data_IF_540484673626
#
_entry.id   IF_540484673626
#
_cell.length_a   1.000
_cell.length_b   1.000
_cell.length_c   1.000
_cell.angle_alpha   90.00
_cell.angle_beta   90.00
_cell.angle_gamma   90.00
#
_symmetry.space_group_name_H-M   'P 1'
#
loop_
_entity.id
_entity.type
_entity.pdbx_description
1 polymer ?
#
# COMPACT_ATOMS: atom_id res chain seq x y z
N UNK A 1 -39.61 44.77 -2.06
CA UNK A 1 -38.08 43.83 -0.99
C UNK A 1 -37.83 42.62 -2.06
N UNK A 2 -36.47 42.24 -2.16
CA UNK A 2 -35.25 41.47 -2.20
C UNK A 2 -36.42 40.15 -1.94
N UNK A 3 -36.39 39.27 -2.43
CA UNK A 3 -37.44 38.18 -2.70
C UNK A 3 -36.02 36.79 -1.73
N UNK A 4 -34.57 37.05 -1.84
CA UNK A 4 -33.69 36.66 -1.22
C UNK A 4 -33.94 35.81 -0.10
N UNK A 5 -33.74 35.17 0.24
CA UNK A 5 -33.56 34.77 2.51
C UNK A 5 -32.44 34.64 2.73
N UNK A 6 -32.29 35.14 4.19
CA UNK A 6 -31.44 35.58 5.06
C UNK A 6 -29.90 34.83 4.42
N UNK A 7 -29.95 33.60 4.58
CA UNK A 7 -29.07 32.12 4.97
C UNK A 7 -28.56 32.41 3.17
N UNK A 8 -29.20 32.72 1.98
CA UNK A 8 -28.69 32.92 0.52
C UNK A 8 -27.73 34.54 0.54
N UNK A 9 -28.19 35.58 1.34
CA UNK A 9 -27.58 36.57 1.15
C UNK A 9 -26.24 36.23 2.31
N UNK A 10 -26.26 35.71 2.95
CA UNK A 10 -25.14 35.10 4.15
C UNK A 10 -24.24 34.27 3.65
N UNK A 11 -24.43 33.38 2.97
CA UNK A 11 -23.59 32.61 2.68
C UNK A 11 -23.25 32.63 0.86
N UNK A 12 -24.03 34.17 0.35
CA UNK A 12 -22.81 34.83 -0.31
C UNK A 12 -21.90 35.70 -0.46
N UNK A 13 -22.10 36.34 0.84
CA UNK A 13 -21.16 37.09 1.42
C UNK A 13 -19.98 36.46 1.99
N UNK A 14 -20.30 34.66 2.83
CA UNK A 14 -19.19 34.26 3.07
C UNK A 14 -18.55 33.56 2.22
N UNK A 15 -18.72 33.21 0.62
CA UNK A 15 -17.84 32.83 -0.36
C UNK A 15 -17.26 33.86 -1.22
N UNK A 16 -17.35 35.19 -1.56
CA UNK A 16 -17.02 36.38 -1.58
C UNK A 16 -16.21 37.22 -0.91
N UNK A 17 -15.90 36.88 0.78
CA UNK A 17 -15.44 37.53 1.40
C UNK A 17 -14.12 36.92 2.36
N UNK A 18 -12.97 37.86 2.48
CA UNK A 18 -11.78 36.69 3.58
C UNK A 18 -12.61 36.81 5.10
N UNK A 19 -12.41 35.55 5.00
CA UNK A 19 -13.12 35.15 6.84
C UNK A 19 -13.11 36.46 7.63
N UNK A 20 -11.99 36.69 8.36
CA UNK A 20 -11.75 38.31 9.13
C UNK A 20 -12.86 39.30 8.85
N UNK A 21 -12.98 39.35 7.71
CA UNK A 21 -14.08 40.43 7.01
C UNK A 21 -15.21 40.25 7.07
N UNK A 22 -15.35 39.28 7.06
CA UNK A 22 -16.84 38.49 6.83
C UNK A 22 -17.75 38.57 8.76
N UNK A 23 -17.02 38.08 9.22
CA UNK A 23 -16.82 38.36 10.62
C UNK A 23 -16.97 39.84 11.34
N UNK A 24 -16.01 40.76 10.58
CA UNK A 24 -16.50 41.42 10.90
C UNK A 24 -17.43 42.35 10.60
N UNK A 25 -17.99 41.69 9.59
CA UNK A 25 -19.56 42.99 9.22
C UNK A 25 -20.67 41.93 9.95
N UNK A 26 -20.92 40.52 10.03
CA UNK A 26 -21.25 40.46 11.26
C UNK A 26 -21.83 40.51 12.24
N UNK A 27 -20.60 41.23 13.34
CA UNK A 27 -20.43 41.51 14.45
C UNK A 27 -20.43 43.33 14.51
N UNK A 28 -20.58 43.60 13.36
CA UNK A 28 -21.13 45.19 13.17
C UNK A 28 -22.56 45.65 12.82
N UNK A 29 -22.80 44.31 11.62
CA UNK A 29 -23.88 44.86 11.00
C UNK A 29 -25.17 43.80 11.77
N UNK A 30 -24.88 42.51 11.26
CA UNK A 30 -26.19 41.37 12.22
C UNK A 30 -26.10 40.92 13.80
N UNK A 31 -25.16 40.79 14.24
CA UNK A 31 -25.52 40.51 15.82
C UNK A 31 -26.26 41.39 16.26
N UNK A 32 -26.21 43.58 16.22
CA UNK A 32 -26.71 43.93 16.54
C UNK A 32 -28.31 43.79 16.39
N UNK A 33 -28.50 43.32 15.56
CA UNK A 33 -30.05 42.89 14.70
C UNK A 33 -30.59 41.80 15.54
N UNK A 34 -29.71 40.74 15.74
CA UNK A 34 -30.17 39.77 16.23
C UNK A 34 -30.63 39.93 18.10
N UNK A 35 -29.71 40.54 18.33
CA UNK A 35 -30.02 41.60 19.69
C UNK A 35 -31.43 41.96 19.77
N UNK A 36 -31.65 42.68 18.82
CA UNK A 36 -33.13 43.76 18.81
C UNK A 36 -34.15 42.71 18.39
N UNK A 37 -34.17 41.57 18.45
CA UNK A 37 -35.23 40.46 18.10
C UNK A 37 -36.28 40.56 19.33
N UNK A 38 -37.20 39.93 19.71
CA UNK A 38 -37.84 39.23 20.69
C UNK A 38 -37.37 38.54 21.55
N UNK A 39 -37.68 38.12 22.68
CA UNK A 39 -36.73 37.33 23.74
C UNK A 39 -37.48 35.92 23.23
N UNK A 40 -39.02 35.37 22.75
CA UNK A 40 -38.85 34.54 22.16
C UNK A 40 -38.19 34.02 20.86
N UNK A 41 -37.93 34.63 19.88
CA UNK A 41 -36.94 34.45 18.76
C UNK A 41 -35.48 34.47 19.28
N UNK A 42 -34.86 35.14 20.05
CA UNK A 42 -33.77 34.93 20.70
C UNK A 42 -33.30 33.82 21.20
N UNK A 43 -34.41 33.23 22.11
CA UNK A 43 -34.67 32.39 22.96
C UNK A 43 -34.61 30.91 21.70
N UNK A 44 -35.72 30.72 21.05
CA UNK A 44 -35.29 29.85 19.74
C UNK A 44 -33.95 29.53 18.95
N UNK A 45 -33.33 30.95 18.71
CA UNK A 45 -32.21 30.70 18.60
C UNK A 45 -31.20 30.44 18.98
N UNK A 46 -30.89 30.70 20.30
CA UNK A 46 -29.45 30.23 21.09
C UNK A 46 -30.15 28.90 21.32
N UNK A 47 -31.31 28.17 21.80
CA UNK A 47 -31.46 26.86 21.48
C UNK A 47 -31.02 25.63 20.59
N UNK A 48 -31.07 26.72 19.53
CA UNK A 48 -30.34 25.70 18.31
C UNK A 48 -28.62 26.30 18.22
N UNK A 49 -27.73 27.32 18.46
CA UNK A 49 -26.78 27.79 18.69
C UNK A 49 -26.19 26.77 19.44
N UNK A 50 -26.75 26.77 21.02
CA UNK A 50 -25.74 26.55 22.01
C UNK A 50 -25.23 25.16 22.08
N UNK A 51 -26.46 24.00 21.33
CA UNK A 51 -25.55 22.37 21.23
C UNK A 51 -24.47 22.95 20.28
N UNK A 52 -24.43 23.21 19.43
CA UNK A 52 -23.25 23.95 18.29
C UNK A 52 -22.08 24.27 19.14
N UNK A 53 -22.34 25.08 19.91
CA UNK A 53 -21.31 25.93 20.50
C UNK A 53 -20.47 24.53 21.55
N UNK A 54 -21.52 23.80 22.08
CA UNK A 54 -21.10 23.02 22.77
C UNK A 54 -20.22 21.88 22.28
N UNK A 55 -20.90 21.23 21.22
CA UNK A 55 -20.45 20.26 20.42
C UNK A 55 -18.91 20.95 19.83
N UNK A 56 -18.74 22.52 19.11
CA UNK A 56 -17.58 22.30 18.93
C UNK A 56 -16.41 22.82 19.80
N UNK A 57 -16.67 23.20 21.13
CA UNK A 57 -15.97 22.99 22.85
C UNK A 57 -15.70 21.55 22.55
N UNK A 58 -15.74 20.93 22.71
CA UNK A 58 -15.61 19.39 22.68
C UNK A 58 -15.02 19.35 21.57
N UNK A 59 -15.18 19.26 20.80
CA UNK A 59 -14.47 19.13 19.26
C UNK A 59 -13.29 19.39 20.04
N UNK A 60 -12.83 20.64 20.40
CA UNK A 60 -11.72 21.48 20.15
C UNK A 60 -10.68 21.03 21.50
N UNK A 61 -11.48 20.63 22.82
CA UNK A 61 -11.26 19.49 23.63
C UNK A 61 -10.38 18.25 23.23
N UNK A 62 -11.15 17.32 22.24
CA UNK A 62 -10.26 16.23 21.89
C UNK A 62 -9.34 16.59 21.02
N UNK A 63 -9.59 17.93 20.22
CA UNK A 63 -8.70 17.76 19.23
C UNK A 63 -6.74 18.65 19.78
N UNK A 64 -7.30 18.70 21.04
CA UNK A 64 -6.28 18.81 22.18
C UNK A 64 -5.41 17.66 22.80
N UNK A 65 -6.64 16.95 22.83
CA UNK A 65 -5.78 15.43 23.30
C UNK A 65 -5.17 14.46 22.46
N UNK A 66 -5.28 14.91 21.13
CA UNK A 66 -4.57 14.30 19.76
C UNK A 66 -2.95 14.80 20.59
N UNK A 67 -2.87 15.80 20.89
CA UNK A 67 -1.36 16.03 21.47
C UNK A 67 0.18 15.64 20.77
N UNK A 68 0.12 15.81 19.16
CA UNK A 68 0.78 14.98 18.47
C UNK A 68 2.49 15.62 18.74
N UNK A 69 2.58 16.25 19.32
CA UNK A 69 4.03 16.95 19.72
C UNK A 69 4.64 15.90 20.74
N UNK A 70 3.58 15.90 21.80
CA UNK A 70 4.08 15.44 23.03
C UNK A 70 3.57 14.13 23.14
N UNK A 71 2.64 13.32 21.86
CA UNK A 71 3.41 11.84 21.76
C UNK A 71 3.91 11.47 21.24
N UNK A 72 4.30 12.28 19.89
CA UNK A 72 5.79 11.72 19.01
C UNK A 72 7.27 12.25 20.45
N UNK A 73 7.13 13.15 21.12
CA UNK A 73 7.97 13.03 22.10
C UNK A 73 8.40 11.99 22.97
N UNK A 74 7.48 11.59 23.31
CA UNK A 74 7.09 10.61 24.63
C UNK A 74 7.62 9.28 24.17
N UNK A 75 6.76 8.63 22.61
CA UNK A 75 7.46 7.41 22.21
C UNK A 75 8.37 7.55 21.63
N UNK A 76 9.37 8.58 21.12
CA UNK A 76 10.17 8.97 20.68
C UNK A 76 11.44 8.27 22.05
N UNK A 77 11.09 8.91 23.11
CA UNK A 77 12.08 8.49 24.24
C UNK A 77 12.08 7.29 24.57
N UNK A 78 10.64 6.67 24.77
CA UNK A 78 10.79 5.49 25.10
C UNK A 78 11.51 4.04 24.24
N UNK A 79 11.13 4.61 22.80
CA UNK A 79 12.09 3.76 21.92
C UNK A 79 13.71 3.69 21.84
N UNK A 80 14.12 5.03 22.54
CA UNK A 80 14.93 5.52 22.40
C UNK A 80 16.11 4.65 24.06
N UNK A 81 15.32 4.79 24.61
CA UNK A 81 15.21 4.29 26.14
C UNK A 81 15.39 2.73 25.92
N UNK A 82 14.53 2.39 24.63
CA UNK A 82 14.25 0.74 25.09
C UNK A 82 15.86 0.17 24.19
N UNK A 83 16.16 0.99 23.15
CA UNK A 83 17.03 0.39 22.22
C UNK A 83 18.89 0.63 23.22
N UNK A 84 18.71 1.74 24.08
CA UNK A 84 19.72 1.92 25.10
C UNK A 84 19.76 0.84 26.07
N UNK A 85 19.18 0.39 26.19
CA UNK A 85 18.41 -0.89 27.67
C UNK A 85 19.24 -2.68 26.76
N UNK A 86 18.57 -2.51 25.32
CA UNK A 86 19.10 -3.42 24.54
C UNK A 86 20.57 -3.79 24.61
N UNK A 87 21.16 -2.65 24.16
CA UNK A 87 22.59 -2.61 23.98
C UNK A 87 23.24 -2.57 25.38
N UNK A 88 22.86 -2.33 26.82
CA UNK A 88 23.73 -2.42 27.59
C UNK A 88 23.67 -3.83 28.31
N UNK A 89 21.96 -4.68 28.32
CA UNK A 89 22.01 -5.84 29.09
C UNK A 89 20.78 -6.42 28.23
N UNK A 90 21.65 -6.95 26.89
CA UNK A 90 21.10 -8.06 26.39
C UNK A 90 19.94 -9.10 26.71
N UNK A 91 20.48 -9.51 27.41
CA UNK A 91 19.63 -10.95 28.88
C UNK A 91 18.87 -10.08 29.57
N UNK A 92 18.55 -8.95 29.80
CA UNK A 92 17.19 -8.36 30.24
C UNK A 92 15.96 -8.16 29.74
N UNK A 93 15.74 -8.93 29.58
CA UNK A 93 14.65 -9.51 28.56
C UNK A 93 13.12 -9.01 29.27
N UNK A 94 13.19 -8.91 30.57
CA UNK A 94 11.72 -8.81 31.57
C UNK A 94 11.37 -7.63 31.51
N UNK A 95 12.85 -6.58 31.56
CA UNK A 95 12.53 -5.08 31.07
C UNK A 95 12.34 -4.80 29.87
N UNK A 96 13.18 -5.27 29.18
CA UNK A 96 12.90 -4.99 27.32
C UNK A 96 11.22 -4.88 27.53
N UNK A 97 11.06 -6.22 27.75
CA UNK A 97 9.57 -6.58 27.51
C UNK A 97 8.51 -5.49 28.24
N UNK A 98 8.90 -4.94 29.71
CA UNK A 98 7.79 -4.51 30.24
C UNK A 98 7.62 -2.74 29.75
N UNK A 99 8.87 -2.39 28.75
CA UNK A 99 9.14 -1.36 28.28
C UNK A 99 8.04 -1.38 26.34
N UNK A 100 8.55 -2.34 26.57
CA UNK A 100 7.24 -2.71 24.68
C UNK A 100 6.34 -3.12 25.42
N UNK A 101 5.56 -3.52 26.44
CA UNK A 101 4.19 -3.15 26.85
C UNK A 101 3.72 -1.64 27.37
N UNK A 102 4.62 -0.58 27.66
CA UNK A 102 4.09 0.87 27.92
C UNK A 102 4.26 1.18 26.74
N UNK A 103 5.07 1.10 25.66
CA UNK A 103 4.48 1.97 24.28
C UNK A 103 3.97 1.05 23.45
N UNK A 104 3.45 -0.19 23.93
CA UNK A 104 2.32 -0.81 22.87
C UNK A 104 1.18 0.12 23.63
N UNK A 105 0.75 0.18 25.13
CA UNK A 105 -0.14 0.41 25.92
C UNK A 105 -0.45 2.22 25.15
N UNK A 106 0.83 2.76 24.69
CA UNK A 106 0.38 4.07 25.13
C UNK A 106 -0.04 4.18 23.77
N UNK A 107 0.07 3.76 22.63
CA UNK A 107 -0.11 3.42 21.27
C UNK A 107 -1.90 3.21 21.40
N UNK A 108 -1.92 2.14 22.06
CA UNK A 108 -3.59 1.37 21.87
C UNK A 108 -4.58 2.28 22.64
N UNK A 109 -4.22 3.36 23.73
CA UNK A 109 -4.46 4.12 24.21
C UNK A 109 -5.01 5.30 23.51
N UNK A 110 -4.09 6.33 22.73
CA UNK A 110 -3.89 7.09 21.61
C UNK A 110 -4.59 6.83 19.90
N UNK A 111 -4.97 5.20 20.02
CA UNK A 111 -5.85 4.74 18.65
C UNK A 111 -7.13 5.31 18.41
N UNK A 112 -8.16 5.19 19.40
CA UNK A 112 -9.17 5.74 20.08
C UNK A 112 -9.31 7.61 19.33
N UNK A 113 -8.74 7.90 20.30
CA UNK A 113 -8.71 8.82 20.14
C UNK A 113 -8.47 9.84 18.78
N UNK A 114 -7.31 8.98 17.98
CA UNK A 114 -7.19 9.85 16.68
C UNK A 114 -8.72 9.15 15.80
N UNK A 115 -9.27 8.17 16.14
CA UNK A 115 -10.29 7.90 15.30
C UNK A 115 -11.56 8.46 15.76
N UNK A 116 -11.88 8.90 17.05
CA UNK A 116 -12.84 9.66 17.20
C UNK A 116 -12.57 11.15 16.70
N UNK A 117 -11.65 11.54 16.63
CA UNK A 117 -11.17 13.30 16.03
C UNK A 117 -10.85 13.09 14.51
N UNK A 118 -10.90 11.93 14.00
CA UNK A 118 -10.51 12.36 12.33
C UNK A 118 -11.95 11.40 11.76
N UNK A 119 -12.54 10.69 12.60
CA UNK A 119 -13.26 9.78 11.49
C UNK A 119 -14.71 10.56 12.68
N UNK A 120 -15.20 10.37 13.46
CA UNK A 120 -16.71 10.90 13.80
C UNK A 120 -16.46 12.20 13.75
N UNK A 121 -15.48 13.05 14.57
CA UNK A 121 -15.95 14.61 14.26
C UNK A 121 -15.48 15.21 12.77
N UNK A 122 -14.52 13.85 12.45
CA UNK A 122 -13.92 14.26 10.68
C UNK A 122 -13.36 15.54 10.58
N UNK A 123 -12.86 16.27 11.70
CA UNK A 123 -11.82 17.12 11.91
C UNK A 123 -10.30 16.63 12.02
N UNK A 124 -9.56 17.87 11.49
CA UNK A 124 -7.76 17.98 11.60
C UNK A 124 -7.53 16.12 10.86
N UNK A 125 -7.97 15.89 9.77
CA UNK A 125 -7.49 14.74 9.02
C UNK A 125 -5.55 14.66 8.72
N UNK A 126 -5.39 15.65 8.17
CA UNK A 126 -4.09 15.82 8.11
C UNK A 126 -3.07 15.75 9.40
N UNK A 127 -3.53 15.71 10.59
CA UNK A 127 -2.84 16.17 11.93
C UNK A 127 -3.13 14.15 12.07
N UNK A 128 -4.40 13.59 11.81
CA UNK A 128 -5.12 12.02 12.46
C UNK A 128 -4.13 11.23 11.54
N UNK A 129 -4.07 11.18 10.28
CA UNK A 129 -3.16 10.98 8.89
C UNK A 129 -1.24 10.74 9.57
N UNK A 130 -0.85 12.04 9.80
CA UNK A 130 0.41 12.36 10.69
C UNK A 130 0.39 11.48 11.75
N UNK A 131 -0.06 11.13 13.00
CA UNK A 131 -0.25 10.73 13.76
C UNK A 131 -0.61 8.92 13.55
N UNK A 132 -1.04 8.81 12.65
CA UNK A 132 -1.19 7.17 12.47
C UNK A 132 0.19 7.17 11.39
N UNK A 133 0.74 7.89 10.90
CA UNK A 133 2.27 7.24 10.60
C UNK A 133 3.45 7.19 11.18
N UNK A 134 2.97 8.19 12.07
CA UNK A 134 3.90 7.98 13.50
C UNK A 134 3.76 6.43 13.99
N UNK A 135 2.43 6.62 14.06
CA UNK A 135 2.81 5.07 15.44
C UNK A 135 2.83 4.13 13.90
N UNK A 136 2.65 3.89 13.06
CA UNK A 136 3.20 2.71 12.03
C UNK A 136 4.86 2.74 12.17
N UNK A 137 5.29 4.23 11.95
CA UNK A 137 6.84 3.79 12.53
C UNK A 137 7.25 3.40 13.74
N UNK A 138 6.81 3.46 14.64
CA UNK A 138 6.81 3.06 16.20
C UNK A 138 6.65 1.97 16.42
N UNK A 139 5.83 1.15 15.78
CA UNK A 139 5.44 -0.52 15.58
C UNK A 139 6.87 -0.79 14.54
N UNK A 140 6.62 -0.47 13.11
CA UNK A 140 8.29 -1.17 12.91
C UNK A 140 9.44 -0.90 13.79
N UNK A 141 9.72 0.29 14.06
CA UNK A 141 10.57 0.43 15.42
C UNK A 141 11.23 -1.06 16.22
N UNK A 142 9.56 -1.21 16.73
CA UNK A 142 9.54 -1.85 17.84
C UNK A 142 9.87 -4.03 17.21
N UNK A 143 9.14 -4.32 16.00
CA UNK A 143 9.55 -5.37 15.53
C UNK A 143 11.41 -5.52 14.86
N UNK A 144 11.79 -4.50 14.33
CA UNK A 144 13.26 -4.36 14.09
C UNK A 144 13.75 -4.12 15.42
N UNK A 145 13.54 -4.03 16.58
CA UNK A 145 14.45 -3.62 17.68
C UNK A 145 15.67 -4.73 18.14
N UNK A 146 15.31 -6.07 17.39
CA UNK A 146 15.94 -6.93 17.78
C UNK A 146 15.99 -6.75 19.27
N UNK A 147 14.84 -7.36 20.18
CA UNK A 147 14.82 -7.41 21.75
C UNK A 147 14.96 -8.87 21.77
N UNK A 148 14.94 -9.24 22.75
CA UNK A 148 15.15 -11.06 23.10
C UNK A 148 13.82 -11.31 23.29
N UNK A 149 12.81 -9.79 23.96
CA UNK A 149 11.44 -10.11 23.95
C UNK A 149 10.75 -10.27 22.64
N UNK A 150 10.03 -11.46 22.55
CA UNK A 150 9.14 -10.71 20.63
C UNK A 150 8.46 -9.96 20.89
N UNK A 151 8.46 -9.17 19.86
CA UNK A 151 6.96 -8.13 19.53
C UNK A 151 5.87 -8.69 19.28
N UNK A 152 5.79 -9.67 18.58
CA UNK A 152 5.25 -10.58 18.26
C UNK A 152 4.06 -11.12 19.62
N UNK A 153 4.79 -11.35 20.53
CA UNK A 153 3.95 -11.89 21.86
C UNK A 153 3.37 -10.91 22.05
N UNK A 154 4.07 -9.42 22.16
CA UNK A 154 2.92 -8.43 22.68
C UNK A 154 2.10 -7.46 21.65
N UNK A 155 1.93 -7.64 20.69
CA UNK A 155 1.36 -7.14 19.40
C UNK A 155 -0.30 -7.57 20.11
N UNK A 156 -0.79 -8.85 20.43
CA UNK A 156 -1.91 -9.41 21.01
C UNK A 156 -2.78 -8.33 21.55
N UNK A 157 -2.09 -7.34 22.64
CA UNK A 157 -3.38 -6.59 22.90
C UNK A 157 -4.22 -6.17 22.57
N UNK A 158 -5.53 -6.18 23.35
CA UNK A 158 -6.77 -6.02 22.66
C UNK A 158 -7.18 -4.51 22.89
N UNK A 159 -7.57 -4.03 21.14
CA UNK A 159 -7.59 -3.09 21.09
C UNK A 159 -9.03 -2.90 21.06
N UNK A 160 -9.83 -2.05 21.78
CA UNK A 160 -11.19 -1.58 21.74
C UNK A 160 -11.33 0.10 21.69
N UNK A 161 -12.58 0.30 20.53
CA UNK A 161 -12.36 1.44 20.17
C UNK A 161 -14.16 1.64 19.93
N UNK A 162 -14.93 2.54 21.27
CA UNK A 162 -16.12 3.08 21.42
C UNK A 162 -16.32 4.10 20.55
N UNK A 163 -18.11 4.11 20.01
CA UNK A 163 -18.27 5.62 19.52
C UNK A 163 -18.50 6.75 20.48
N UNK A 164 -19.23 7.11 20.31
CA UNK A 164 -19.44 8.71 21.21
C UNK A 164 -21.04 7.89 21.79
N UNK A 165 -21.71 7.23 21.56
CA UNK A 165 -22.92 6.11 22.55
C UNK A 165 -22.32 5.13 23.18
N UNK A 166 -20.97 4.99 23.65
CA UNK A 166 -20.41 4.11 23.99
C UNK A 166 -20.25 2.88 23.37
N UNK A 167 -20.82 2.53 22.23
CA UNK A 167 -20.96 1.15 21.51
C UNK A 167 -19.58 0.98 20.79
N UNK A 168 -19.40 -0.62 21.20
CA UNK A 168 -17.82 -0.74 20.40
C UNK A 168 -18.26 -1.02 19.29
N UNK A 169 -17.17 -0.12 18.45
CA UNK A 169 -16.66 -0.09 16.49
C UNK A 169 -15.72 -1.14 16.36
N UNK A 170 -14.78 -1.34 17.17
CA UNK A 170 -14.03 -2.08 16.88
C UNK A 170 -13.57 -2.76 17.87
N UNK A 171 -13.33 -4.28 17.88
CA UNK A 171 -12.29 -4.69 18.50
C UNK A 171 -11.39 -5.98 17.86
N UNK A 172 -10.78 -5.87 18.32
CA UNK A 172 -9.19 -6.93 17.37
C UNK A 172 -8.37 -7.45 18.89
N UNK A 173 -7.63 -8.73 18.57
CA UNK A 173 -7.02 -9.10 19.47
C UNK A 173 -5.59 -9.73 18.53
N UNK A 174 -5.37 -9.08 17.01
CA UNK A 174 -4.93 -9.60 15.87
C UNK A 174 -3.89 -7.76 15.90
N UNK A 175 -3.64 -7.00 16.68
CA UNK A 175 -2.66 -6.42 17.32
C UNK A 175 -2.89 -5.15 16.34
N UNK A 176 -1.44 -4.61 16.39
CA UNK A 176 -1.22 -2.91 16.17
C UNK A 176 -1.53 -2.52 14.98
N UNK A 177 -0.65 -3.20 14.30
CA UNK A 177 -0.55 -3.50 12.76
C UNK A 177 -2.12 -3.26 12.26
N UNK A 178 -3.44 -4.02 12.71
CA UNK A 178 -4.13 -4.54 12.04
C UNK A 178 -5.12 -3.17 12.90
N UNK A 179 -4.96 -2.63 13.96
CA UNK A 179 -5.68 -1.21 14.45
C UNK A 179 -5.35 -0.10 13.41
N UNK A 180 -4.13 -0.53 13.27
CA UNK A 180 -3.40 0.85 12.61
C UNK A 180 -4.32 1.16 11.10
N UNK A 181 -4.04 -0.11 10.48
CA UNK A 181 -4.98 -0.44 8.86
C UNK A 181 -5.98 0.45 8.83
N UNK A 182 -6.80 -0.68 9.68
CA UNK A 182 -8.34 -0.10 9.80
C UNK A 182 -9.07 1.05 10.30
N UNK A 183 -7.76 1.43 11.10
CA UNK A 183 -8.66 3.69 11.65
C UNK A 183 -8.28 3.95 10.48
N UNK A 184 -6.58 3.66 9.57
CA UNK A 184 -6.53 4.13 8.16
C UNK A 184 -7.51 4.02 7.18
N UNK A 185 -8.35 2.96 6.78
CA UNK A 185 -9.56 2.74 6.45
C UNK A 185 -10.63 3.62 6.35
N UNK A 186 -10.88 3.43 7.97
CA UNK A 186 -11.82 4.68 8.41
C UNK A 186 -11.71 6.31 8.24
N UNK A 187 -10.62 6.62 8.10
CA UNK A 187 -10.42 7.48 7.77
C UNK A 187 -10.14 8.24 6.31
N UNK A 188 -10.06 7.23 5.84
CA UNK A 188 -9.88 7.29 4.18
C UNK A 188 -11.45 7.68 3.79
N UNK A 189 -12.75 6.93 4.55
CA UNK A 189 -13.72 6.70 4.20
C UNK A 189 -14.11 7.79 4.68
N UNK A 190 -13.86 8.35 5.76
CA UNK A 190 -14.44 9.86 6.37
C UNK A 190 -13.92 11.30 5.65
N UNK A 191 -12.76 11.16 4.96
CA UNK A 191 -12.37 12.02 3.72
C UNK A 191 -13.01 12.06 2.80
N UNK A 192 -13.81 10.99 2.25
CA UNK A 192 -14.71 10.64 0.97
C UNK A 192 -15.68 11.29 0.92
N UNK A 193 -16.43 11.07 2.69
CA UNK A 193 -17.63 11.70 2.35
C UNK A 193 -17.61 12.85 3.01
N UNK A 194 -16.69 13.50 3.42
CA UNK A 194 -16.37 14.93 3.86
C UNK A 194 -15.75 16.09 2.48
N UNK A 195 -15.14 15.17 1.60
CA UNK A 195 -14.44 16.38 0.63
C UNK A 195 -15.09 15.23 -0.52
N UNK A 196 -16.21 16.48 -1.76
CA UNK A 196 -16.49 15.79 -2.86
C UNK A 196 -15.50 15.16 -3.50
N UNK A 197 -14.20 16.26 -3.71
CA UNK A 197 -13.04 16.22 -4.88
C UNK A 197 -11.98 15.14 -3.31
N UNK A 198 -12.10 13.51 -4.37
CA UNK A 198 -11.00 12.60 -4.05
C UNK A 198 -9.51 12.93 -4.06
N UNK A 199 -8.92 13.94 -4.44
CA UNK A 199 -7.54 14.55 -4.26
C UNK A 199 -6.78 14.20 -2.76
N UNK A 200 -7.59 14.56 -1.80
CA UNK A 200 -7.20 14.62 -0.51
C UNK A 200 -6.92 13.34 -0.15
N UNK A 201 -7.38 12.00 -0.38
CA UNK A 201 -7.73 10.66 -0.27
C UNK A 201 -6.72 9.98 -1.43
N UNK A 202 -6.36 10.55 -2.60
CA UNK A 202 -5.39 9.85 -3.76
C UNK A 202 -3.82 10.15 -2.41
N UNK A 203 -3.72 11.53 -2.09
CA UNK A 203 -2.69 11.78 -1.47
C UNK A 203 -1.98 11.11 -0.43
N UNK A 204 -3.63 10.60 0.49
CA UNK A 204 -2.94 9.83 1.63
C UNK A 204 -3.07 8.52 0.83
N UNK A 205 -3.82 7.82 0.07
CA UNK A 205 -3.27 6.66 -0.46
C UNK A 205 -1.74 6.75 -0.98
N UNK A 206 -1.18 7.51 -1.66
CA UNK A 206 0.09 7.66 -1.95
C UNK A 206 1.34 7.63 -0.48
N UNK A 207 0.76 8.41 0.21
CA UNK A 207 1.60 8.39 1.41
C UNK A 207 1.52 6.63 2.33
N UNK A 208 0.36 6.16 2.26
CA UNK A 208 0.43 5.09 2.89
C UNK A 208 1.34 3.63 1.60
N UNK A 209 1.08 4.05 0.37
CA UNK A 209 2.09 3.18 -0.75
C UNK A 209 3.57 3.33 -0.11
N UNK A 210 3.56 4.31 -0.02
CA UNK A 210 5.22 4.93 0.35
C UNK A 210 5.29 4.05 0.97
N UNK A 211 4.75 4.04 2.23
CA UNK A 211 5.15 3.41 3.66
C UNK A 211 5.55 1.57 3.37
N UNK A 212 4.76 1.07 2.32
CA UNK A 212 4.29 0.12 2.27
C UNK A 212 3.65 -0.83 2.64
N UNK A 213 2.35 -0.14 2.96
CA UNK A 213 1.24 -0.56 4.26
C UNK A 213 0.37 -0.67 3.70
N UNK A 214 -0.23 -0.17 2.23
CA UNK A 214 -1.28 -0.02 1.84
C UNK A 214 -1.95 -1.70 1.95
N UNK A 215 -1.38 -2.75 1.51
CA UNK A 215 -1.94 -4.45 1.37
C UNK A 215 -3.06 -4.11 2.78
N UNK A 216 -1.85 -3.76 3.61
CA UNK A 216 -3.00 -3.81 5.17
C UNK A 216 -4.10 -3.26 5.43
N UNK A 217 -4.39 -2.09 5.12
CA UNK A 217 -4.87 -1.61 4.42
C UNK A 217 -6.30 -1.69 3.64
N UNK A 218 -6.07 -2.07 2.55
CA UNK A 218 -7.04 -3.19 2.19
C UNK A 218 -7.43 -3.92 1.98
N UNK A 219 -6.98 -5.00 2.85
CA UNK A 219 -7.42 -6.00 3.71
C UNK A 219 -8.60 -6.13 4.38
N UNK A 220 -9.00 -4.33 4.79
CA UNK A 220 -10.15 -4.37 5.58
C UNK A 220 -11.36 -3.62 4.21
N UNK A 221 -10.46 -3.44 3.18
CA UNK A 221 -11.74 -2.83 1.96
C UNK A 221 -12.88 -4.50 1.75
N UNK A 222 -13.87 -4.75 2.38
CA UNK A 222 -15.22 -5.87 2.06
C UNK A 222 -15.29 -5.66 1.04
N UNK A 223 -14.86 -7.29 0.40
CA UNK A 223 -16.02 -6.97 -0.81
C UNK A 223 -17.70 -7.85 -0.51
N UNK A 224 -18.24 -7.84 -1.77
CA UNK A 224 -19.45 -7.38 -1.95
C UNK A 224 -20.41 -9.12 -0.57
N UNK A 225 -19.20 -10.04 -1.10
CA UNK A 225 -19.66 -11.67 -0.64
C UNK A 225 -18.78 -12.03 0.78
N UNK A 226 -17.87 -11.08 1.33
CA UNK A 226 -17.19 -11.45 2.42
C UNK A 226 -18.09 -10.91 3.92
N UNK A 227 -17.73 -11.66 4.69
CA UNK A 227 -17.67 -11.65 5.87
C UNK A 227 -17.02 -11.13 6.96
N UNK A 228 -15.69 -11.52 6.48
CA UNK A 228 -14.55 -11.85 7.13
C UNK A 228 -13.18 -11.09 6.24
N UNK A 229 -12.05 -10.59 7.15
CA UNK A 229 -10.45 -10.59 6.24
C UNK A 229 -10.03 -11.77 6.02
N UNK A 230 -8.79 -11.71 5.10
CA UNK A 230 -7.91 -12.69 4.98
C UNK A 230 -7.98 -13.64 6.05
N UNK A 231 -7.32 -12.68 7.51
CA UNK A 231 -6.66 -12.80 8.53
C UNK A 231 -8.16 -13.67 9.38
N UNK A 232 -9.15 -13.43 9.18
CA UNK A 232 -10.62 -14.51 9.61
C UNK A 232 -11.09 -13.28 10.77
N UNK A 233 -10.80 -11.96 10.85
CA UNK A 233 -11.00 -10.86 11.47
C UNK A 233 -12.63 -10.15 10.73
N UNK A 234 -13.44 -9.80 11.57
CA UNK A 234 -14.22 -9.22 11.23
C UNK A 234 -14.19 -7.65 10.70
N UNK A 235 -14.91 -6.96 9.61
CA UNK A 235 -14.91 -5.97 8.87
C UNK A 235 -15.11 -4.55 9.65
N UNK A 236 -15.89 -5.39 11.14
CA UNK A 236 -16.81 -3.81 11.77
C UNK A 236 -17.05 -2.93 11.29
N UNK A 237 -18.29 -3.26 9.86
CA UNK A 237 -18.68 -2.19 9.31
C UNK A 237 -20.01 -1.67 9.68
N UNK A 238 -20.33 -2.43 11.06
CA UNK A 238 -22.04 -2.32 11.75
C UNK A 238 -22.62 -1.34 11.86
N UNK A 239 -22.01 0.05 12.14
CA UNK A 239 -21.63 1.52 12.07
C UNK A 239 -21.75 2.06 11.02
N UNK A 240 -21.52 1.62 10.29
CA UNK A 240 -21.61 2.36 8.43
C UNK A 240 -22.25 2.68 8.67
N UNK A 241 -22.97 4.09 8.46
CA UNK A 241 -24.18 5.12 7.75
C UNK A 241 -24.32 4.38 5.99
N UNK A 242 -25.39 5.05 5.18
CA UNK A 242 -25.08 4.95 3.60
C UNK A 242 -24.31 5.69 3.03
N UNK A 243 -23.37 6.55 3.35
CA UNK A 243 -22.38 7.40 2.92
C UNK A 243 -21.20 7.15 3.24
N UNK A 244 -20.82 6.16 4.05
CA UNK A 244 -19.54 5.50 4.74
C UNK A 244 -19.58 4.26 3.35
N UNK A 245 -21.12 3.45 3.23
CA UNK A 245 -21.13 2.49 2.48
C UNK A 245 -20.84 2.58 0.73
N UNK A 246 -21.11 4.16 0.73
CA UNK A 246 -20.84 4.80 -0.96
C UNK A 246 -19.32 5.08 -0.49
N UNK A 247 -19.20 5.93 0.39
CA UNK A 247 -17.43 5.94 0.61
C UNK A 247 -16.73 4.33 0.34
N UNK A 248 -17.33 3.66 0.60
CA UNK A 248 -16.12 2.50 0.78
C UNK A 248 -16.21 1.61 -1.00
N UNK A 249 -17.29 1.88 -1.48
CA UNK A 249 -17.74 1.46 -2.92
C UNK A 249 -16.53 2.13 -3.94
N UNK A 250 -16.51 3.92 -3.85
CA UNK A 250 -15.75 4.81 -4.27
C UNK A 250 -13.94 4.35 -3.63
N UNK A 251 -13.67 4.33 -2.26
CA UNK A 251 -12.26 4.16 -2.49
C UNK A 251 -11.53 2.88 -2.93
N UNK A 252 -12.39 1.61 -2.99
CA UNK A 252 -12.06 0.69 -3.74
C UNK A 252 -11.95 0.48 -5.31
N UNK A 253 -12.75 1.62 -5.96
CA UNK A 253 -12.22 1.76 -7.11
C UNK A 253 -11.42 2.83 -7.59
N UNK A 254 -11.18 4.12 -6.27
CA UNK A 254 -9.63 4.74 -6.40
C UNK A 254 -8.34 3.85 -6.60
N UNK A 255 -8.57 2.80 -4.87
CA UNK A 255 -7.31 1.90 -5.16
C UNK A 255 -7.30 1.05 -6.29
N UNK A 256 -8.21 0.52 -7.37
CA UNK A 256 -8.16 -0.07 -7.72
C UNK A 256 -7.68 0.49 -9.37
N UNK A 257 -8.28 2.03 -9.46
CA UNK A 257 -7.69 2.76 -10.70
C UNK A 257 -6.51 3.35 -10.55
N UNK A 258 -5.87 3.06 -9.21
CA UNK A 258 -4.76 3.89 -8.81
C UNK A 258 -3.60 2.55 -9.04
N UNK A 259 -4.01 1.36 -9.02
CA UNK A 259 -3.07 -0.11 -9.30
C UNK A 259 -3.29 -0.05 -10.93
N UNK A 260 -4.10 0.49 -11.15
CA UNK A 260 -4.31 0.48 -13.06
C UNK A 260 -3.43 1.26 -13.70
N UNK A 261 -3.43 2.42 -13.00
CA UNK A 261 -2.22 3.43 -13.27
C UNK A 261 -1.08 2.96 -13.16
N UNK A 262 -0.69 2.46 -11.94
CA UNK A 262 0.44 1.64 -11.79
C UNK A 262 1.18 1.07 -12.87
N UNK A 263 0.09 0.07 -12.87
CA UNK A 263 0.32 -1.60 -13.96
C UNK A 263 0.54 -0.42 -15.46
N UNK A 264 -0.01 0.61 -15.70
CA UNK A 264 -0.28 1.23 -17.13
C UNK A 264 1.58 1.43 -17.23
N UNK A 265 2.07 2.29 -16.17
CA UNK A 265 3.45 2.61 -16.48
C UNK A 265 4.52 1.46 -15.84
N UNK A 266 4.00 0.86 -15.08
CA UNK A 266 4.96 -0.80 -15.17
C UNK A 266 4.29 -1.72 -14.68
N UNK A 267 3.89 -2.59 -15.92
CA UNK A 267 3.51 -3.42 -15.47
C UNK A 267 4.04 -4.79 -15.11
N UNK A 268 3.49 -5.32 -13.64
CA UNK A 268 4.69 -5.54 -12.94
C UNK A 268 2.93 -7.31 -12.60
N UNK A 269 3.71 -8.28 -12.29
CA UNK A 269 3.24 -9.60 -11.97
C UNK A 269 2.55 -9.40 -10.76
N UNK A 270 2.86 -8.75 -9.62
CA UNK A 270 2.50 -8.50 -8.40
C UNK A 270 0.98 -7.87 -8.63
N UNK A 271 1.24 -6.58 -9.50
CA UNK A 271 0.02 -5.34 -9.55
C UNK A 271 -1.12 -6.30 -10.23
N UNK A 272 -0.48 -7.01 -11.76
CA UNK A 272 -1.11 -7.48 -12.28
C UNK A 272 -2.11 -8.72 -11.93
N UNK A 273 -1.92 -9.53 -10.82
CA UNK A 273 -2.40 -10.78 -9.76
C UNK A 273 -3.38 -10.37 -9.04
N UNK A 274 -3.04 -8.98 -8.58
CA UNK A 274 -3.63 -8.60 -7.50
C UNK A 274 -5.02 -7.68 -8.20
N UNK A 275 -5.04 -6.83 -9.09
CA UNK A 275 -5.93 -6.73 -10.07
C UNK A 275 -6.52 -7.34 -10.47
N UNK A 276 -6.19 -8.77 -11.16
CA UNK A 276 -7.44 -9.91 -11.43
C UNK A 276 -7.68 -10.27 -10.47
N UNK A 277 -7.39 -10.53 -9.25
CA UNK A 277 -8.09 -11.35 -7.90
C UNK A 277 -9.57 -9.99 -7.94
N UNK A 278 -9.51 -9.02 -7.92
CA UNK A 278 -10.47 -8.30 -7.30
C UNK A 278 -11.51 -8.05 -8.96
N UNK A 279 -11.19 -8.02 -10.02
CA UNK A 279 -11.70 -7.68 -11.00
C UNK A 279 -11.19 -8.44 -12.42
N UNK A 280 -11.66 -9.77 -12.69
CA UNK A 280 -11.27 -10.56 -13.35
C UNK A 280 -11.70 -9.93 -14.79
N UNK A 281 -12.85 -9.62 -14.98
CA UNK A 281 -13.33 -8.75 -16.02
C UNK A 281 -12.34 -7.98 -16.72
N UNK A 282 -11.09 -7.47 -16.48
CA UNK A 282 -10.16 -6.70 -16.57
C UNK A 282 -8.65 -7.16 -17.30
N UNK A 283 -9.09 -8.49 -17.42
CA UNK A 283 -7.60 -9.20 -17.64
C UNK A 283 -7.71 -9.11 -19.27
N UNK A 284 -8.25 -8.91 -20.60
CA UNK A 284 -7.78 -8.65 -21.75
C UNK A 284 -7.45 -7.49 -22.25
N UNK A 285 -7.71 -6.22 -21.43
CA UNK A 285 -7.39 -5.17 -20.93
C UNK A 285 -6.07 -4.91 -20.32
N UNK A 286 -5.85 -5.25 -19.63
CA UNK A 286 -4.71 -5.83 -18.69
C UNK A 286 -3.86 -6.35 -19.91
N UNK A 287 -4.17 -7.30 -20.59
CA UNK A 287 -2.88 -7.91 -21.08
C UNK A 287 -3.03 -7.53 -22.54
N UNK A 288 -3.73 -6.71 -23.07
CA UNK A 288 -3.16 -5.80 -24.26
C UNK A 288 -2.37 -5.09 -23.65
N UNK A 289 -2.21 -4.38 -22.42
CA UNK A 289 -1.42 -3.11 -22.01
C UNK A 289 -0.02 -4.29 -21.67
N UNK A 290 0.00 -5.50 -21.25
CA UNK A 290 1.08 -5.96 -21.30
C UNK A 290 1.96 -6.25 -22.64
N UNK A 291 1.06 -6.83 -23.59
CA UNK A 291 1.20 -6.78 -24.71
C UNK A 291 2.39 -5.33 -25.47
N UNK A 292 1.87 -4.21 -25.57
CA UNK A 292 1.58 -2.84 -25.98
C UNK A 292 3.39 -2.32 -25.14
N UNK A 293 3.62 -2.79 -24.04
CA UNK A 293 4.63 -2.94 -23.08
C UNK A 293 5.77 -3.40 -24.02
N UNK A 294 5.79 -4.82 -23.34
CA UNK A 294 6.46 -5.12 -23.67
C UNK A 294 7.13 -6.48 -24.79
N UNK A 295 6.41 -6.21 -25.82
CA UNK A 295 6.23 -6.84 -26.84
C UNK A 295 7.12 -5.14 -28.19
N UNK A 296 7.00 -4.25 -27.22
CA UNK A 296 7.72 -2.73 -27.81
C UNK A 296 9.50 -3.58 -27.96
N UNK A 297 9.82 -3.61 -29.72
CA UNK A 297 11.03 -3.83 -29.65
C UNK A 297 12.33 -2.85 -29.44
N UNK A 298 11.91 -1.72 -29.29
CA UNK A 298 12.53 -0.42 -28.92
C UNK A 298 12.47 -0.19 -27.89
N UNK A 299 11.86 -1.02 -26.75
CA UNK A 299 11.86 -0.44 -25.61
C UNK A 299 13.40 -1.36 -24.83
N UNK A 300 14.30 -0.67 -24.06
CA UNK A 300 15.36 -0.87 -23.43
C UNK A 300 15.44 -1.48 -22.43
N UNK A 301 14.30 -1.19 -21.41
CA UNK A 301 13.86 -1.40 -20.37
C UNK A 301 12.63 -2.36 -20.17
N UNK A 302 12.54 -3.68 -20.71
CA UNK A 302 11.97 -4.51 -20.12
C UNK A 302 12.17 -5.32 -19.07
N UNK A 303 11.48 -5.42 -18.21
CA UNK A 303 11.38 -6.75 -16.93
C UNK A 303 10.58 -8.25 -17.70
N UNK A 304 11.57 -8.72 -18.22
CA UNK A 304 11.23 -9.96 -18.90
C UNK A 304 10.81 -11.17 -17.73
N UNK A 305 11.11 -11.45 -16.77
CA UNK A 305 10.53 -12.28 -15.73
C UNK A 305 8.83 -11.40 -15.44
N UNK A 306 8.56 -10.41 -15.39
CA UNK A 306 7.20 -10.25 -15.12
C UNK A 306 6.47 -9.99 -16.29
N UNK A 307 6.93 -9.65 -17.92
CA UNK A 307 5.94 -10.08 -18.94
C UNK A 307 5.91 -11.99 -18.93
N UNK A 308 6.91 -12.96 -18.34
CA UNK A 308 6.40 -14.16 -18.65
C UNK A 308 5.69 -14.75 -17.72
N UNK A 309 5.89 -14.23 -16.23
CA UNK A 309 5.01 -14.26 -14.94
C UNK A 309 3.39 -13.79 -15.55
N UNK A 310 3.74 -12.67 -16.06
CA UNK A 310 2.09 -12.22 -16.51
C UNK A 310 1.32 -13.05 -17.56
N UNK A 311 1.78 -13.33 -18.50
CA UNK A 311 1.56 -14.46 -19.81
C UNK A 311 1.16 -15.94 -19.32
N UNK A 312 1.67 -16.42 -18.04
CA UNK A 312 2.03 -17.70 -17.58
C UNK A 312 0.63 -17.56 -16.64
N UNK A 313 0.78 -16.77 -16.47
CA UNK A 313 -0.98 -16.94 -14.77
C UNK A 313 -2.02 -17.09 -15.71
N UNK A 314 -2.31 -16.70 -17.57
CA UNK A 314 -3.42 -16.48 -18.33
C UNK A 314 -3.37 -18.02 -19.43
N UNK A 315 -2.14 -18.60 -19.64
CA UNK A 315 -2.28 -19.08 -20.23
C UNK A 315 -1.80 -18.70 -22.08
N UNK A 316 -1.24 -17.74 -21.69
CA UNK A 316 -1.08 -16.96 -23.07
C UNK A 316 0.36 -17.29 -24.03
N UNK A 317 0.10 -18.31 -24.01
CA UNK A 317 1.76 -19.35 -24.44
C UNK A 317 1.99 -18.54 -26.38
N UNK A 318 1.32 -17.97 -27.08
CA UNK A 318 1.67 -17.19 -28.31
C UNK A 318 2.50 -15.97 -27.76
N UNK A 319 1.83 -15.07 -27.05
CA UNK A 319 2.58 -13.95 -26.02
C UNK A 319 3.86 -15.12 -25.90
N UNK A 320 3.89 -15.74 -24.67
CA UNK A 320 5.14 -16.26 -24.40
C UNK A 320 6.11 -16.57 -24.93
N UNK A 321 5.93 -17.17 -26.34
CA UNK A 321 6.61 -17.90 -27.63
C UNK A 321 7.31 -16.15 -28.38
N UNK A 322 6.41 -15.30 -28.75
CA UNK A 322 6.62 -13.79 -29.64
C UNK A 322 7.66 -13.44 -28.19
N UNK A 323 7.92 -13.56 -26.71
CA UNK A 323 9.29 -13.06 -25.90
C UNK A 323 10.08 -13.54 -26.02
N UNK A 324 10.05 -14.92 -26.40
CA UNK A 324 11.62 -15.56 -26.67
C UNK A 324 12.24 -15.11 -28.00
N UNK A 325 11.26 -15.00 -28.79
CA UNK A 325 11.80 -14.65 -30.15
C UNK A 325 12.76 -13.02 -30.10
N UNK A 326 11.55 -12.23 -29.54
CA UNK A 326 12.52 -10.74 -28.86
C UNK A 326 13.55 -11.00 -27.93
N UNK A 327 13.62 -11.95 -27.47
CA UNK A 327 14.96 -12.52 -26.22
C UNK A 327 15.66 -12.91 -27.36
N UNK A 328 15.90 -13.58 -28.18
CA UNK A 328 17.01 -14.18 -29.31
C UNK A 328 17.43 -13.20 -30.22
N UNK A 329 16.91 -11.83 -30.24
CA UNK A 329 17.23 -11.09 -31.20
C UNK A 329 17.97 -9.95 -30.52
N UNK A 330 18.36 -10.03 -29.18
CA UNK A 330 18.89 -8.84 -28.27
C UNK A 330 20.47 -9.51 -27.85
N UNK A 331 20.96 -9.30 -28.55
CA UNK A 331 22.71 -9.23 -28.52
C UNK A 331 23.63 -10.18 -27.43
N UNK A 332 23.13 -9.25 -26.29
CA UNK A 332 23.58 -9.52 -24.74
C UNK A 332 22.44 -10.69 -24.34
N UNK A 333 22.57 -11.82 -23.90
CA UNK A 333 21.70 -12.79 -22.90
C UNK A 333 23.17 -12.83 -21.38
N UNK A 334 21.92 -11.69 -20.90
CA UNK A 334 22.14 -12.13 -19.70
C UNK A 334 22.06 -13.57 -18.82
N UNK A 335 22.49 -13.73 -17.15
CA UNK A 335 21.82 -14.40 -16.64
C UNK A 335 20.89 -14.97 -16.33
N UNK A 336 19.74 -13.59 -15.86
CA UNK A 336 18.55 -14.05 -16.30
C UNK A 336 17.63 -14.21 -17.40
N UNK A 337 17.88 -13.86 -18.93
CA UNK A 337 17.63 -14.71 -20.02
C UNK A 337 17.95 -16.34 -19.83
N UNK A 338 18.89 -16.77 -19.78
CA UNK A 338 18.71 -18.20 -18.89
C UNK A 338 18.23 -18.53 -18.07
N UNK A 339 17.80 -17.69 -17.01
CA UNK A 339 16.37 -18.24 -16.12
C UNK A 339 15.14 -17.80 -16.62
N UNK A 340 15.22 -16.87 -17.37
CA UNK A 340 13.99 -16.44 -17.87
C UNK A 340 13.41 -17.85 -19.08
N UNK A 341 14.45 -18.06 -19.74
CA UNK A 341 14.15 -19.27 -20.97
C UNK A 341 13.80 -20.80 -20.45
N UNK A 342 14.51 -21.24 -19.62
CA UNK A 342 13.97 -22.12 -18.41
C UNK A 342 13.04 -22.24 -18.45
N UNK A 343 12.53 -21.32 -17.62
CA UNK A 343 11.34 -21.11 -17.15
C UNK A 343 10.19 -21.16 -17.95
N UNK A 344 10.12 -20.58 -19.29
CA UNK A 344 9.70 -21.15 -20.15
C UNK A 344 9.81 -22.67 -20.67
N UNK A 345 10.05 -22.86 -21.18
CA UNK A 345 10.40 -24.28 -21.54
C UNK A 345 9.85 -25.46 -20.72
N UNK A 346 10.17 -25.11 -19.27
CA UNK A 346 9.74 -25.90 -18.06
C UNK A 346 7.84 -25.74 -17.92
N UNK A 347 7.71 -24.30 -18.31
CA UNK A 347 6.18 -24.47 -18.59
C UNK A 347 5.81 -24.67 -19.95
N UNK A 348 5.83 -24.62 -20.79
CA UNK A 348 5.66 -25.22 -22.14
C UNK A 348 5.81 -27.11 -22.39
N UNK A 349 6.44 -27.49 -21.64
CA UNK A 349 6.42 -29.20 -21.21
C UNK A 349 5.42 -29.56 -20.76
N UNK A 350 4.85 -29.03 -19.79
CA UNK A 350 3.90 -29.34 -19.03
C UNK A 350 2.56 -29.48 -20.26
N UNK A 351 2.94 -28.50 -21.07
CA UNK A 351 1.77 -28.39 -21.97
C UNK A 351 1.61 -29.41 -23.26
N UNK A 352 0.85 -30.44 -23.55
CA UNK A 352 1.41 -31.40 -24.63
C UNK A 352 1.04 -30.50 -26.43
N UNK A 353 0.58 -29.73 -26.25
CA UNK A 353 0.31 -28.88 -27.19
C UNK A 353 1.96 -28.08 -28.26
N UNK A 354 2.48 -27.79 -27.17
CA UNK A 354 3.47 -26.85 -26.97
C UNK A 354 5.06 -27.80 -26.54
N UNK A 355 5.12 -28.87 -26.07
CA UNK A 355 6.08 -29.62 -26.02
C UNK A 355 7.07 -29.50 -27.41
N UNK A 356 6.61 -29.63 -28.11
CA UNK A 356 7.78 -30.11 -29.66
C UNK A 356 8.49 -28.75 -29.66
N UNK A 357 7.66 -27.07 -29.61
CA UNK A 357 8.61 -26.34 -29.55
C UNK A 357 9.54 -26.12 -28.19
N UNK A 358 9.21 -26.51 -26.74
CA UNK A 358 9.83 -25.91 -25.63
C UNK A 358 11.02 -27.32 -26.15
N UNK A 359 10.92 -28.32 -26.37
CA UNK A 359 11.89 -29.33 -26.78
C UNK A 359 13.19 -29.06 -27.69
N UNK A 360 12.77 -27.52 -28.90
CA UNK A 360 13.47 -27.20 -29.99
C UNK A 360 14.07 -26.02 -29.11
N UNK A 361 13.27 -25.24 -28.64
CA UNK A 361 13.91 -24.54 -27.82
C UNK A 361 15.40 -24.93 -26.93
N UNK A 362 14.86 -25.80 -26.07
CA UNK A 362 16.05 -26.86 -25.25
C UNK A 362 17.08 -27.39 -26.28
N UNK A 363 17.18 -28.01 -27.12
CA UNK A 363 17.56 -28.47 -28.04
C UNK A 363 18.85 -26.91 -28.59
N UNK A 364 17.96 -25.83 -28.89
CA UNK A 364 18.77 -24.64 -29.63
C UNK A 364 19.62 -24.39 -28.10
N UNK A 365 19.37 -24.37 -27.22
CA UNK A 365 19.97 -23.87 -25.93
C UNK A 365 21.40 -24.66 -25.75
N UNK A 366 21.27 -25.89 -25.83
CA UNK A 366 22.22 -26.84 -25.82
C UNK A 366 23.14 -26.91 -26.49
N UNK A 367 22.76 -26.54 -27.66
CA UNK A 367 24.06 -25.89 -28.74
C UNK A 367 24.60 -24.78 -29.02
N UNK A 368 23.75 -23.65 -28.31
CA UNK A 368 24.45 -22.44 -28.09
C UNK A 368 25.29 -22.57 -26.91
N UNK A 369 25.04 -22.98 -26.14
CA UNK A 369 26.11 -23.20 -24.67
C UNK A 369 27.20 -23.77 -25.45
N UNK A 370 26.94 -25.51 -25.67
CA UNK A 370 28.78 -25.59 -26.40
C UNK A 370 29.44 -25.09 -27.57
N UNK A 371 28.64 -24.29 -28.18
CA UNK A 371 29.70 -23.14 -28.80
C UNK A 371 30.14 -22.12 -28.28
N UNK A 372 29.39 -21.65 -27.07
CA UNK A 372 30.17 -20.86 -26.09
C UNK A 372 30.98 -21.28 -25.36
N UNK A 373 31.05 -22.56 -25.03
CA UNK A 373 32.12 -23.43 -24.46
C UNK A 373 33.18 -23.64 -25.28
N UNK A 374 33.07 -23.85 -26.76
CA UNK A 374 34.15 -23.84 -27.25
C UNK A 374 34.90 -22.73 -27.81
N UNK A 375 34.08 -21.75 -27.93
CA UNK A 375 35.13 -20.64 -28.40
C UNK A 375 35.57 -19.81 -26.86
N UNK A 376 35.20 -19.90 -26.10
CA UNK A 376 35.59 -19.93 -24.45
C UNK A 376 37.17 -20.45 -24.18
N UNK A 377 36.63 -21.82 -24.72
CA UNK A 377 38.17 -22.86 -24.86
C UNK A 377 39.10 -22.21 -25.68
N UNK A 378 38.47 -22.11 -26.79
CA UNK A 378 39.88 -21.37 -28.03
C UNK A 378 40.00 -19.84 -27.73
N UNK A 379 39.55 -19.28 -26.95
CA UNK A 379 40.15 -18.02 -26.56
C UNK A 379 41.23 -18.22 -24.79
N UNK A 380 40.82 -18.95 -24.51
CA UNK A 380 41.75 -19.73 -23.71
C UNK A 380 42.95 -20.13 -23.57
N UNK A 381 42.47 -21.04 -24.91
CA UNK A 381 43.79 -21.93 -25.69
C UNK A 381 43.97 -21.84 -27.08
N UNK A 382 44.65 -20.54 -27.44
CA UNK A 382 44.74 -20.25 -29.18
C UNK A 382 45.05 -21.03 -30.06
N UNK A 383 46.00 -21.91 -29.20
CA UNK A 383 47.01 -22.83 -29.77
C UNK A 383 46.34 -24.59 -29.60
N UNK A 384 44.94 -24.67 -29.34
CA UNK A 384 44.65 -26.00 -29.03
C UNK A 384 44.17 -26.82 -29.92
N UNK A 385 43.49 -26.01 -31.38
CA UNK A 385 43.95 -27.01 -32.43
C UNK A 385 44.85 -27.30 -33.01
N UNK A 386 46.40 -26.35 -33.08
CA UNK A 386 47.94 -27.20 -33.62
C UNK A 386 47.97 -27.62 -32.54
N UNK A 387 47.56 -28.31 -31.36
CA UNK A 387 48.01 -29.20 -30.44
C UNK A 387 47.56 -30.50 -30.49
N UNK A 388 46.49 -30.42 -30.84
CA UNK A 388 45.40 -31.96 -31.18
C UNK A 388 45.92 -31.87 -32.14
N UNK A 389 46.17 -31.54 -33.71
CA UNK A 389 46.28 -31.67 -34.89
C UNK A 389 47.81 -32.35 -34.57
N UNK A 390 48.74 -31.29 -34.07
CA UNK A 390 49.66 -32.30 -33.67
C UNK A 390 49.65 -33.64 -33.02
N UNK A 391 48.94 -34.06 -31.87
CA UNK A 391 48.51 -35.11 -31.26
C UNK A 391 48.27 -35.66 -32.11
N UNK A 392 47.42 -35.67 -33.05
CA UNK A 392 46.86 -36.74 -33.75
C UNK A 392 47.51 -36.67 -34.93
N UNK A 393 48.27 -36.36 -35.25
CA UNK A 393 49.66 -36.73 -36.72
C UNK A 393 50.76 -37.19 -36.15
N UNK A 394 50.94 -37.29 -34.38
CA UNK A 394 51.49 -38.01 -33.83
C UNK A 394 50.81 -39.56 -33.75
N UNK A 395 50.21 -39.54 -33.21
CA UNK A 395 49.00 -40.92 -33.51
C UNK A 395 49.08 -41.43 -34.51
N UNK A 396 48.99 -40.81 -35.81
CA UNK A 396 48.80 -41.69 -37.02
C UNK A 396 49.80 -42.24 -37.46
N UNK A 397 51.02 -41.36 -36.95
CA UNK A 397 52.16 -41.30 -37.34
C UNK A 397 52.91 -42.82 -37.04
N UNK A 398 51.92 -43.63 -36.03
CA UNK A 398 52.34 -44.67 -34.68
C UNK A 398 53.60 -43.92 -34.00
N UNK A 399 54.54 -42.94 -33.87
CA UNK A 399 55.58 -41.99 -33.34
C UNK A 399 55.68 -42.05 -32.04
N UNK A 400 54.28 -42.67 -31.31
CA UNK A 400 54.05 -42.52 -29.76
C UNK A 400 54.91 -44.10 -29.40
N UNK A 401 56.06 -43.92 -29.68
CA UNK A 401 56.70 -44.87 -29.13
C UNK A 401 56.70 -44.92 -27.75
N UNK A 402 56.00 -46.15 -26.70
CA UNK A 402 56.18 -46.22 -25.27
C UNK A 402 57.51 -46.08 -25.06
N UNK A 403 58.32 -45.64 -24.55
CA UNK A 403 59.54 -45.51 -23.98
C UNK A 403 59.38 -46.36 -22.52
#
# INVERSE_FOLDING_TARGET
MSKRKPSEILLSLAESLPPDTFLGILSKKLYPVLDCLSDSQRFNIVSILEPIQNEQLKIAERIATVNYEGMKAQLTEQINALYKHIRRDWDGWELQREMMDEIVGDLCSWLPILWTVGVEDGVEIALIHKSLRLCYSIVGKLYDSNSQSDFGDRDCQDITILDEDEKKVYYSCGGLYTAIAWVWRELLLSVLVKYPDVKQAIKMIDDIEDLGFMKDVEQYLRDDCETKTLNGDPFYDEHWNEKFRNAAIQLKKLVVDRRLLEFEANPSYSVFRSILKKQPDLKEPLLQKARERFQDENANDISLGNAISIFKQVNANKDILKMVEIMDRKPHQTAEFGRVKRDVVLHLMKQTRYRPQARRMLEAGILSSETAILEEMHEAFPDLDEAYDFIQEKIDNKKFTTG
#
